data_IF_381151805538
#
_entry.id   IF_381151805538
#
_cell.length_a   1.000
_cell.length_b   1.000
_cell.length_c   1.000
_cell.angle_alpha   90.00
_cell.angle_beta   90.00
_cell.angle_gamma   90.00
#
_symmetry.space_group_name_H-M   'P 1'
#
loop_
_entity.id
_entity.type
_entity.pdbx_description
1 polymer ?
#
# COMPACT_ATOMS: atom_id res chain seq x y z
N UNK A 1 -2.50 -2.10 74.56
CA UNK A 1 -2.70 -2.82 72.89
C UNK A 1 -1.87 -1.37 72.40
N UNK A 2 -0.83 -0.71 72.53
CA UNK A 2 -0.25 0.75 72.51
C UNK A 2 -0.31 1.08 70.92
N UNK A 3 -0.57 2.38 71.19
CA UNK A 3 -1.15 3.39 69.65
C UNK A 3 0.35 4.18 69.45
N UNK A 4 0.46 4.27 68.03
CA UNK A 4 0.94 6.14 67.38
C UNK A 4 0.05 6.80 66.71
N UNK A 5 -0.35 7.65 66.99
CA UNK A 5 0.79 9.15 66.10
C UNK A 5 0.28 9.66 65.02
N UNK A 6 0.01 10.20 64.10
CA UNK A 6 -0.03 11.78 64.52
C UNK A 6 -0.28 12.87 63.89
N UNK A 7 -0.73 14.16 63.65
CA UNK A 7 -0.85 15.03 62.88
C UNK A 7 0.27 14.96 61.57
N UNK A 8 0.74 15.99 60.66
CA UNK A 8 -0.03 17.23 60.18
C UNK A 8 0.28 17.19 58.73
N UNK A 9 -0.21 17.91 57.92
CA UNK A 9 -0.21 19.11 56.65
C UNK A 9 1.19 19.04 55.68
N UNK A 10 1.17 19.05 54.72
CA UNK A 10 1.48 20.38 53.98
C UNK A 10 0.72 20.61 52.33
N UNK A 11 0.73 21.86 52.20
CA UNK A 11 -0.12 22.24 51.34
C UNK A 11 0.73 22.68 50.29
N UNK A 12 0.83 23.34 48.66
CA UNK A 12 1.14 23.60 47.69
C UNK A 12 0.85 23.29 46.43
N UNK A 13 0.57 24.00 45.10
CA UNK A 13 -0.08 25.18 44.63
C UNK A 13 -0.82 24.86 43.32
N UNK A 14 -1.69 25.76 43.27
CA UNK A 14 -2.00 26.74 42.41
C UNK A 14 -2.42 26.26 40.70
N UNK A 15 -3.22 26.49 39.97
CA UNK A 15 -3.99 27.71 39.56
C UNK A 15 -5.03 27.06 38.44
N UNK A 16 -6.10 27.36 38.81
CA UNK A 16 -7.32 28.19 38.43
C UNK A 16 -7.46 28.66 37.17
N UNK A 17 -8.53 27.89 36.57
CA UNK A 17 -8.92 28.68 34.91
C UNK A 17 -10.18 27.78 34.39
N UNK A 18 -11.21 28.06 34.70
CA UNK A 18 -12.62 27.86 34.35
C UNK A 18 -13.14 28.31 33.45
N UNK A 19 -14.02 27.78 32.64
CA UNK A 19 -15.14 28.31 31.89
C UNK A 19 -14.79 29.58 30.50
N UNK A 20 -15.38 28.93 29.55
CA UNK A 20 -16.49 29.43 28.40
C UNK A 20 -16.24 30.53 27.40
N UNK A 21 -16.70 30.49 26.14
CA UNK A 21 -17.21 30.95 25.40
C UNK A 21 -16.40 32.07 24.40
N UNK A 22 -16.67 31.16 22.55
CA UNK A 22 -15.90 32.60 21.85
C UNK A 22 -16.36 31.72 20.33
N UNK A 23 -17.55 32.01 19.50
CA UNK A 23 -17.98 31.50 18.51
C UNK A 23 -16.74 31.45 17.16
N UNK A 24 -16.46 31.35 16.34
CA UNK A 24 -16.36 31.60 14.99
C UNK A 24 -14.66 31.19 14.45
N UNK A 25 -14.29 30.41 13.70
CA UNK A 25 -13.38 30.37 12.47
C UNK A 25 -12.78 28.90 12.36
N UNK A 26 -12.98 28.69 11.25
CA UNK A 26 -12.38 27.66 10.80
C UNK A 26 -12.74 26.34 11.11
N UNK A 27 -13.27 25.25 11.03
CA UNK A 27 -13.05 24.17 11.38
C UNK A 27 -11.85 23.41 10.82
N UNK A 28 -10.94 23.26 11.87
CA UNK A 28 -9.22 23.41 11.25
C UNK A 28 -10.03 21.10 11.85
N UNK A 29 -9.60 20.57 11.11
CA UNK A 29 -9.79 19.35 11.11
C UNK A 29 -8.25 18.95 12.18
N UNK A 30 -8.80 18.34 12.77
CA UNK A 30 -7.69 18.26 14.12
C UNK A 30 -7.98 16.51 13.93
N UNK A 31 -6.90 16.12 12.71
CA UNK A 31 -7.26 14.61 12.51
C UNK A 31 -6.29 13.95 11.39
N UNK A 32 -5.21 15.32 11.16
CA UNK A 32 -4.56 14.68 9.95
C UNK A 32 -3.17 14.16 11.30
N UNK A 33 -2.83 12.90 11.34
CA UNK A 33 -1.53 12.07 11.59
C UNK A 33 -1.88 10.62 11.62
N UNK A 34 -2.80 9.99 10.63
CA UNK A 34 -3.31 8.90 10.07
C UNK A 34 -2.81 8.13 9.24
N UNK A 35 -1.59 7.88 8.51
CA UNK A 35 -0.85 6.58 8.18
C UNK A 35 -1.13 6.48 6.82
N UNK A 36 -1.21 6.89 5.81
CA UNK A 36 -1.10 6.42 4.13
C UNK A 36 -0.92 4.88 4.04
N UNK A 37 0.21 4.58 4.75
CA UNK A 37 1.15 3.58 4.42
C UNK A 37 0.12 2.12 4.81
N UNK A 38 -0.98 2.72 5.52
CA UNK A 38 -2.02 1.46 6.19
C UNK A 38 -2.96 0.93 5.04
N UNK A 39 -3.23 1.94 3.74
CA UNK A 39 -4.02 1.86 2.93
C UNK A 39 -3.77 0.89 2.06
N UNK A 40 -2.25 0.23 2.03
CA UNK A 40 -2.32 -1.00 1.53
C UNK A 40 -2.69 -2.43 1.98
N UNK A 41 -3.10 -2.42 3.47
CA UNK A 41 -3.78 -3.57 3.92
C UNK A 41 -4.68 -3.72 3.07
N UNK A 42 -4.98 -5.15 3.15
CA UNK A 42 -6.30 -6.04 2.96
C UNK A 42 -6.10 -5.73 0.68
N UNK A 43 -4.87 -5.70 0.08
CA UNK A 43 -4.99 -5.67 -1.10
C UNK A 43 -4.91 -6.91 -1.36
N UNK A 44 -5.17 -7.46 -2.31
CA UNK A 44 -5.39 -9.11 -3.01
C UNK A 44 -4.02 -8.87 -4.19
N UNK A 45 -3.18 -9.47 -4.34
CA UNK A 45 -2.29 -9.96 -5.61
C UNK A 45 -2.62 -10.63 -5.75
N UNK A 46 -3.25 -10.87 -7.42
CA UNK A 46 -3.22 -12.49 -8.49
C UNK A 46 -2.15 -12.62 -9.48
N UNK A 47 -1.95 -13.34 -10.04
CA UNK A 47 -0.63 -13.62 -11.19
C UNK A 47 -1.63 -15.00 -11.73
N UNK A 48 -1.95 -14.49 -13.51
CA UNK A 48 -2.11 -15.76 -13.91
C UNK A 48 -2.06 -15.54 -15.68
N UNK A 49 -3.04 -16.38 -16.53
CA UNK A 49 -2.89 -16.25 -18.21
C UNK A 49 -4.08 -15.12 -18.74
N UNK A 50 -5.03 -15.18 -17.23
CA UNK A 50 -6.27 -13.94 -18.08
C UNK A 50 -6.34 -12.66 -17.83
N UNK A 51 -6.56 -11.98 -19.00
CA UNK A 51 -6.34 -10.33 -18.89
C UNK A 51 -7.61 -9.76 -17.92
N UNK A 52 -9.28 -11.07 -17.30
CA UNK A 52 -9.54 -10.63 -16.26
C UNK A 52 -9.33 -11.10 -15.40
N UNK A 53 -8.49 -10.05 -14.25
CA UNK A 53 -7.89 -10.31 -13.19
C UNK A 53 -8.33 -10.92 -12.18
N UNK A 54 -9.56 -10.51 -11.90
CA UNK A 54 -10.43 -11.86 -10.83
C UNK A 54 -10.28 -13.18 -11.06
N UNK A 55 -10.25 -13.76 -12.58
CA UNK A 55 -10.39 -14.77 -13.04
C UNK A 55 -8.57 -15.29 -12.65
N UNK A 56 -7.88 -14.88 -12.17
CA UNK A 56 -6.62 -15.28 -12.02
C UNK A 56 -6.85 -15.12 -10.21
N UNK A 57 -5.39 -16.63 -9.94
CA UNK A 57 -5.59 -17.34 -8.64
C UNK A 57 -4.77 -15.83 -7.54
N UNK A 58 -5.42 -16.01 -6.48
CA UNK A 58 -4.65 -14.85 -5.49
C UNK A 58 -3.40 -16.05 -5.12
N UNK A 59 -1.76 -15.11 -5.35
CA UNK A 59 -1.09 -15.59 -4.32
C UNK A 59 -0.65 -15.10 -3.53
N UNK A 60 -1.35 -14.25 -2.68
CA UNK A 60 -0.96 -13.03 -1.38
C UNK A 60 -2.26 -12.39 -0.93
N UNK A 61 -2.29 -11.81 0.11
CA UNK A 61 -2.98 -10.65 0.48
C UNK A 61 -1.90 -9.89 1.63
N UNK A 62 -2.07 -8.58 1.38
CA UNK A 62 -1.55 -7.56 1.96
C UNK A 62 -1.91 -7.61 3.34
N UNK A 63 -1.39 -8.15 4.41
CA UNK A 63 -1.60 -8.19 6.21
C UNK A 63 -1.28 -6.86 6.59
N UNK A 64 -2.64 -6.22 7.46
CA UNK A 64 -1.90 -4.66 8.21
C UNK A 64 -0.69 -4.33 8.62
N UNK A 65 -0.49 -5.38 9.52
CA UNK A 65 0.86 -5.53 10.30
C UNK A 65 2.26 -5.69 9.07
N UNK A 66 1.97 -5.37 7.58
CA UNK A 66 3.24 -5.16 6.89
C UNK A 66 2.92 -3.68 6.27
N UNK A 67 1.78 -3.34 6.43
CA UNK A 67 1.54 -1.71 6.17
C UNK A 67 2.40 -0.59 6.65
N UNK A 68 3.78 -0.90 6.57
CA UNK A 68 4.65 0.37 7.25
C UNK A 68 4.90 1.35 5.81
N UNK A 69 5.45 2.53 5.96
CA UNK A 69 6.14 3.70 5.46
C UNK A 69 6.97 3.05 4.87
N UNK A 70 7.36 2.96 2.87
CA UNK A 70 8.09 2.67 2.29
C UNK A 70 8.75 1.27 2.46
N UNK A 71 7.82 0.10 2.91
CA UNK A 71 8.08 -1.45 2.93
C UNK A 71 7.79 -1.83 1.68
N UNK A 72 8.51 -3.03 1.19
CA UNK A 72 8.63 -3.67 0.63
C UNK A 72 8.10 -5.25 0.78
N UNK A 73 6.87 -5.58 0.13
CA UNK A 73 6.11 -6.59 0.44
C UNK A 73 6.34 -7.84 -0.37
N UNK A 74 7.03 -8.67 -0.05
CA UNK A 74 7.44 -10.06 -0.65
C UNK A 74 5.99 -10.69 -1.06
N UNK A 75 5.89 -11.18 -2.33
CA UNK A 75 4.65 -12.80 -1.95
C UNK A 75 5.42 -14.00 -2.83
N UNK A 76 6.05 -14.62 -2.66
CA UNK A 76 6.72 -15.66 -3.06
C UNK A 76 5.84 -17.09 -3.37
N UNK A 77 4.84 -17.51 -4.56
CA UNK A 77 3.74 -18.27 -4.39
C UNK A 77 4.59 -19.59 -4.40
N UNK A 78 3.89 -20.04 -3.95
CA UNK A 78 4.57 -22.13 -3.83
C UNK A 78 2.94 -22.46 -4.19
N UNK A 79 2.73 -23.64 -4.90
CA UNK A 79 4.07 -23.50 -6.11
C UNK A 79 4.24 -22.28 -7.01
N UNK A 80 5.71 -22.49 -7.87
CA UNK A 80 5.41 -20.78 -8.55
C UNK A 80 4.67 -20.98 -10.20
N UNK A 81 4.05 -20.01 -10.19
CA UNK A 81 2.79 -19.33 -10.87
C UNK A 81 2.98 -19.12 -12.35
N UNK A 82 2.50 -19.43 -13.13
CA UNK A 82 2.42 -19.24 -14.70
C UNK A 82 1.62 -18.04 -14.83
N UNK A 83 2.34 -17.22 -15.37
CA UNK A 83 1.25 -15.67 -15.43
C UNK A 83 1.75 -15.28 -17.00
N UNK A 84 0.67 -13.88 -16.83
CA UNK A 84 1.07 -13.12 -18.13
C UNK A 84 0.89 -11.36 -17.77
N UNK A 85 -0.28 -11.61 -16.32
CA UNK A 85 -0.82 -10.70 -15.88
C UNK A 85 -0.69 -10.81 -14.32
N UNK A 86 -0.42 -10.01 -13.72
CA UNK A 86 0.03 -9.31 -12.55
C UNK A 86 -0.92 -8.17 -12.11
N UNK A 87 -1.82 -8.69 -10.71
CA UNK A 87 -2.33 -7.27 -10.70
C UNK A 87 -2.65 -7.31 -8.95
N UNK A 88 -3.14 -5.94 -8.59
CA UNK A 88 -3.20 -5.61 -6.94
C UNK A 88 -4.88 -5.25 -7.41
N UNK A 89 -5.81 -5.68 -6.22
CA UNK A 89 -6.82 -5.10 -6.33
C UNK A 89 -7.41 -5.60 -4.45
N UNK A 90 -8.46 -4.68 -4.41
CA UNK A 90 -8.90 -4.44 -2.93
C UNK A 90 -10.81 -5.03 -3.68
N UNK A 91 -11.22 -6.27 -3.11
CA UNK A 91 -12.61 -6.62 -3.08
C UNK A 91 -13.40 -6.23 -1.78
N UNK A 92 -14.47 -5.61 -2.36
CA UNK A 92 -15.21 -5.31 -1.14
C UNK A 92 -16.25 -3.91 -2.25
N UNK A 93 -17.39 -4.11 -0.98
CA UNK A 93 -18.70 -3.03 -1.43
C UNK A 93 -18.37 -2.04 -0.77
N UNK A 94 -16.84 -1.45 -0.08
CA UNK A 94 -16.14 -0.36 0.74
C UNK A 94 -16.01 0.41 -0.33
N UNK A 95 -16.82 1.71 -0.34
CA UNK A 95 -16.71 2.80 -1.74
C UNK A 95 -15.71 3.53 -1.29
N UNK A 96 -15.27 4.01 0.01
CA UNK A 96 -13.83 4.44 0.61
C UNK A 96 -12.62 4.06 0.65
N UNK A 97 -12.57 2.69 -0.95
CA UNK A 97 -10.87 2.04 -1.25
C UNK A 97 -10.37 2.81 -2.23
N UNK A 98 -8.87 2.59 -2.24
CA UNK A 98 -8.36 2.89 -3.35
C UNK A 98 -7.30 2.29 -3.59
N UNK A 99 -6.65 1.95 -4.63
CA UNK A 99 -5.30 0.99 -4.81
C UNK A 99 -3.75 2.42 -5.27
N UNK A 100 -3.01 2.38 -4.33
CA UNK A 100 -1.84 3.54 -4.21
C UNK A 100 -0.59 2.12 -4.43
N UNK A 101 0.51 2.59 -5.38
CA UNK A 101 1.71 1.62 -5.62
C UNK A 101 2.55 2.61 -6.08
N UNK A 102 3.58 2.21 -5.56
CA UNK A 102 4.89 3.05 -5.92
C UNK A 102 5.59 2.38 -6.87
N UNK A 103 6.08 1.28 -6.32
CA UNK A 103 6.35 0.12 -7.41
C UNK A 103 6.21 -1.53 -7.29
N UNK A 104 6.08 -2.09 -8.44
CA UNK A 104 5.76 -3.15 -8.36
C UNK A 104 6.85 -4.03 -8.96
N UNK A 105 7.82 -4.95 -8.84
CA UNK A 105 8.64 -5.86 -9.30
C UNK A 105 8.07 -7.13 -9.27
N UNK A 106 8.79 -7.86 -10.03
CA UNK A 106 8.01 -9.57 -10.71
C UNK A 106 9.52 -9.89 -11.34
N UNK A 107 9.91 -10.90 -10.32
CA UNK A 107 10.88 -12.37 -10.45
C UNK A 107 10.33 -13.46 -11.26
N UNK A 108 11.11 -13.49 -12.32
CA UNK A 108 10.57 -15.08 -13.05
C UNK A 108 12.05 -16.25 -12.56
N UNK A 109 11.43 -16.90 -12.60
CA UNK A 109 12.52 -18.22 -12.30
C UNK A 109 13.27 -18.20 -13.37
N UNK A 110 14.88 -18.30 -13.06
CA UNK A 110 15.54 -18.18 -14.50
C UNK A 110 16.64 -20.09 -13.94
N UNK A 111 16.23 -20.39 -14.92
CA UNK A 111 16.54 -21.72 -15.30
C UNK A 111 17.62 -22.15 -16.22
N UNK A 112 18.14 -21.29 -16.79
CA UNK A 112 19.59 -21.13 -17.56
C UNK A 112 20.62 -21.45 -17.12
N UNK A 113 20.78 -21.75 -15.87
CA UNK A 113 22.00 -22.40 -14.90
C UNK A 113 21.63 -23.87 -14.59
N UNK A 114 21.92 -24.99 -15.28
CA UNK A 114 21.72 -26.18 -15.19
C UNK A 114 21.83 -26.77 -13.17
N UNK A 115 22.22 -25.56 -12.56
CA UNK A 115 22.50 -25.77 -11.41
C UNK A 115 21.51 -25.49 -9.91
N UNK A 116 20.90 -24.11 -10.31
CA UNK A 116 19.79 -24.27 -9.16
C UNK A 116 18.90 -23.02 -10.06
N UNK A 117 17.72 -23.13 -9.81
CA UNK A 117 16.76 -22.14 -10.24
C UNK A 117 17.24 -20.96 -9.10
N UNK A 118 17.43 -19.91 -10.15
CA UNK A 118 17.43 -18.71 -9.39
C UNK A 118 16.58 -17.53 -9.58
N UNK A 119 16.60 -16.09 -9.29
CA UNK A 119 15.65 -15.16 -9.55
C UNK A 119 16.43 -14.47 -10.60
N UNK A 120 15.33 -13.80 -11.96
CA UNK A 120 15.29 -12.92 -12.63
C UNK A 120 14.49 -12.16 -12.35
N UNK A 121 14.88 -10.65 -12.15
CA UNK A 121 14.03 -9.61 -12.54
C UNK A 121 13.41 -8.92 -13.47
N UNK A 122 12.48 -8.85 -14.21
CA UNK A 122 11.82 -8.49 -15.23
C UNK A 122 11.70 -6.86 -14.98
N UNK A 123 12.01 -6.25 -16.43
CA UNK A 123 12.09 -4.99 -16.92
C UNK A 123 10.34 -4.73 -17.05
N UNK A 124 10.20 -3.93 -16.36
CA UNK A 124 8.93 -3.70 -16.26
C UNK A 124 8.02 -2.10 -16.64
N UNK A 125 9.29 -1.45 -17.09
CA UNK A 125 9.43 -0.44 -17.69
C UNK A 125 8.64 -0.20 -19.13
N UNK A 126 7.77 0.62 -19.28
CA UNK A 126 7.26 0.92 -20.76
C UNK A 126 6.39 -0.59 -21.56
N UNK A 127 6.04 -1.43 -20.18
CA UNK A 127 4.74 -2.44 -20.79
C UNK A 127 3.76 -2.32 -20.06
N UNK A 128 2.53 -2.86 -20.84
CA UNK A 128 0.69 -2.03 -20.55
C UNK A 128 0.95 -2.11 -19.21
N UNK A 129 0.12 -1.21 -18.81
CA UNK A 129 -0.39 -1.24 -17.35
C UNK A 129 -1.83 -0.35 -17.57
N UNK A 130 -2.39 -1.12 -16.68
CA UNK A 130 -3.90 -0.33 -16.70
C UNK A 130 -4.60 -0.33 -15.23
N UNK A 131 -5.57 0.55 -15.15
CA UNK A 131 -6.04 0.42 -13.49
C UNK A 131 -7.81 0.71 -13.50
N UNK A 132 -8.66 0.65 -12.42
CA UNK A 132 -9.88 0.81 -13.09
C UNK A 132 -10.30 2.16 -12.84
N UNK A 133 -10.01 3.30 -12.58
CA UNK A 133 -9.74 4.62 -12.86
C UNK A 133 -8.08 5.39 -12.17
N UNK A 134 -8.26 6.38 -12.70
CA UNK A 134 -7.01 7.38 -12.60
C UNK A 134 -6.96 8.34 -11.84
N UNK A 135 -6.65 8.88 -10.76
CA UNK A 135 -6.77 9.71 -10.17
C UNK A 135 -6.24 10.81 -10.53
N UNK A 136 -6.18 12.15 -10.84
CA UNK A 136 -5.84 13.48 -11.03
C UNK A 136 -6.12 14.48 -10.32
N UNK A 137 -5.04 15.44 -9.91
CA UNK A 137 -5.31 16.18 -9.01
C UNK A 137 -4.37 17.46 -9.53
N UNK A 138 -4.89 19.04 -9.99
CA UNK A 138 -4.00 20.16 -10.30
C UNK A 138 -3.32 19.86 -11.80
N UNK A 139 -4.00 18.86 -12.74
CA UNK A 139 -2.63 18.32 -14.09
C UNK A 139 -2.04 17.24 -14.11
N UNK A 140 -2.19 16.72 -12.43
CA UNK A 140 -0.93 15.73 -12.04
C UNK A 140 -1.75 14.46 -12.38
N UNK A 141 -1.67 13.41 -13.18
CA UNK A 141 -2.32 12.20 -13.36
C UNK A 141 -1.58 10.94 -12.70
N UNK A 142 -2.41 10.24 -11.72
CA UNK A 142 -1.57 9.02 -11.13
C UNK A 142 -1.49 7.88 -12.03
N UNK A 143 -0.75 7.93 -13.23
CA UNK A 143 -1.41 6.99 -13.82
C UNK A 143 -0.66 5.73 -13.60
N UNK A 144 -1.31 4.37 -14.34
CA UNK A 144 -0.68 2.81 -13.83
C UNK A 144 0.57 2.79 -14.07
N UNK A 145 1.03 3.24 -15.00
CA UNK A 145 2.49 2.68 -15.62
C UNK A 145 3.52 3.37 -14.74
N UNK A 146 3.40 4.36 -13.50
CA UNK A 146 4.10 4.78 -12.63
C UNK A 146 4.45 3.79 -11.52
N UNK A 147 4.16 2.76 -11.71
CA UNK A 147 4.14 1.41 -10.56
C UNK A 147 5.00 1.02 -11.33
N UNK A 148 5.52 0.91 -12.60
CA UNK A 148 6.34 0.38 -12.68
C UNK A 148 7.38 1.13 -13.64
N UNK A 149 7.78 2.30 -13.05
CA UNK A 149 8.34 3.48 -13.96
C UNK A 149 9.91 3.28 -13.28
N UNK A 150 10.04 2.01 -12.43
CA UNK A 150 11.80 2.07 -11.81
C UNK A 150 11.65 2.71 -10.83
N UNK A 151 11.32 4.17 -10.78
CA UNK A 151 11.37 5.07 -9.90
C UNK A 151 10.94 4.16 -7.63
N UNK A 152 11.90 4.02 -7.53
CA UNK A 152 11.52 3.66 -5.37
C UNK A 152 11.50 4.79 -5.03
N UNK A 153 10.90 5.84 -5.20
CA UNK A 153 10.77 7.05 -3.81
C UNK A 153 9.34 7.98 -4.64
N UNK A 154 9.21 8.21 -3.28
CA UNK A 154 7.72 8.84 -3.53
C UNK A 154 8.37 10.31 -3.50
N UNK A 155 8.28 10.74 -5.22
CA UNK A 155 8.13 12.35 -5.25
C UNK A 155 7.35 12.42 -6.04
N UNK A 156 6.49 13.54 -5.61
CA UNK A 156 5.26 13.70 -6.86
C UNK A 156 5.79 13.92 -7.56
N UNK A 157 5.66 13.63 -8.83
CA UNK A 157 4.34 12.67 -9.21
C UNK A 157 4.06 10.69 -9.47
N UNK A 158 5.10 10.02 -9.07
CA UNK A 158 6.14 8.77 -9.52
C UNK A 158 5.18 8.11 -8.49
N UNK A 159 3.70 7.70 -8.69
CA UNK A 159 3.31 6.38 -7.99
C UNK A 159 1.65 6.42 -8.84
N UNK A 160 1.11 5.07 -8.77
CA UNK A 160 -0.47 4.61 -9.57
C UNK A 160 -1.18 5.14 -8.68
N UNK A 161 -2.09 5.49 -8.46
CA UNK A 161 -3.26 5.57 -8.09
C UNK A 161 -4.97 5.52 -8.82
N UNK A 162 -5.61 4.71 -8.17
CA UNK A 162 -6.98 5.24 -8.49
C UNK A 162 -7.57 6.36 -8.01
N UNK A 163 -8.97 6.73 -7.81
CA UNK A 163 -9.86 7.45 -7.52
C UNK A 163 -10.52 6.46 -6.18
N UNK A 164 -10.74 7.16 -5.45
CA UNK A 164 -11.67 6.25 -4.22
C UNK A 164 -13.12 5.84 -4.70
N UNK A 165 -12.82 4.55 -5.07
CA UNK A 165 -14.17 3.80 -5.62
C UNK A 165 -14.19 2.40 -4.74
N UNK A 166 -15.37 1.93 -5.52
CA UNK A 166 -15.63 0.16 -4.84
C UNK A 166 -14.81 -0.43 -5.61
N UNK A 167 -14.34 -1.53 -5.28
CA UNK A 167 -13.16 -2.68 -5.80
C UNK A 167 -12.24 -2.32 -6.94
N UNK A 168 -11.03 -1.44 -6.38
CA UNK A 168 -10.28 -0.63 -6.96
C UNK A 168 -9.03 -1.78 -7.58
N UNK A 169 -8.95 -1.76 -8.74
CA UNK A 169 -7.76 -2.44 -9.30
C UNK A 169 -6.91 -1.91 -10.30
N UNK A 170 -5.45 -2.78 -10.05
CA UNK A 170 -4.55 -1.75 -10.91
C UNK A 170 -3.87 -3.61 -11.52
N UNK A 171 -3.36 -3.16 -12.61
CA UNK A 171 -2.86 -4.90 -13.54
C UNK A 171 -1.74 -4.23 -14.51
N UNK A 172 -1.07 -5.43 -14.91
CA UNK A 172 0.53 -5.32 -15.66
C UNK A 172 0.39 -6.21 -16.98
N UNK A 173 0.02 -6.10 -17.95
CA UNK A 173 0.45 -7.26 -18.73
C UNK A 173 1.83 -7.53 -19.12
N UNK A 174 2.67 -8.41 -18.94
CA UNK A 174 3.71 -8.62 -18.64
C UNK A 174 4.69 -8.95 -20.07
N UNK A 175 3.47 -8.72 -21.13
CA UNK A 175 3.70 -9.04 -22.54
C UNK A 175 4.61 -10.48 -23.08
N UNK A 176 4.77 -11.21 -22.48
CA UNK A 176 4.77 -12.73 -22.49
C UNK A 176 5.12 -13.49 -21.21
N UNK A 177 4.85 -15.04 -21.39
CA UNK A 177 4.19 -16.00 -20.17
C UNK A 177 5.43 -16.07 -19.38
N UNK A 178 5.15 -15.59 -18.16
CA UNK A 178 6.33 -16.27 -17.31
C UNK A 178 6.43 -16.99 -16.51
N UNK A 179 7.09 -18.06 -15.71
CA UNK A 179 7.65 -18.51 -14.69
C UNK A 179 7.48 -17.60 -13.07
N UNK A 180 6.35 -17.11 -12.67
CA UNK A 180 6.69 -16.15 -11.70
C UNK A 180 7.01 -16.54 -10.30
N UNK A 181 8.12 -16.58 -9.32
CA UNK A 181 8.10 -16.71 -8.07
C UNK A 181 8.14 -16.01 -7.03
N UNK A 182 8.05 -14.44 -7.54
CA UNK A 182 7.95 -13.45 -6.80
C UNK A 182 7.86 -12.31 -6.93
N UNK A 183 6.64 -11.64 -6.63
CA UNK A 183 6.11 -10.13 -6.97
C UNK A 183 6.16 -9.46 -5.42
N UNK A 184 6.78 -8.68 -5.70
CA UNK A 184 7.19 -7.30 -4.65
C UNK A 184 6.49 -6.21 -4.95
N UNK A 185 5.90 -5.66 -3.67
CA UNK A 185 4.99 -4.56 -4.00
C UNK A 185 5.59 -3.54 -3.01
N UNK A 186 6.32 -1.90 -3.52
CA UNK A 186 6.27 -1.45 -2.56
C UNK A 186 5.38 -0.25 -2.30
N UNK A 187 5.38 -0.35 -0.86
CA UNK A 187 4.35 0.65 -0.25
C UNK A 187 4.97 2.19 -0.39
N UNK A 188 3.66 3.10 -0.50
CA UNK A 188 3.78 4.38 -0.04
C UNK A 188 5.08 4.35 0.41
N UNK A 189 5.44 6.45 0.58
CA UNK A 189 5.71 6.88 2.01
C UNK A 189 4.83 7.48 2.52
N UNK A 190 4.59 7.73 3.95
CA UNK A 190 3.91 8.23 4.88
C UNK A 190 4.54 10.29 4.59
N UNK A 191 5.46 10.36 3.85
CA UNK A 191 6.21 11.49 4.15
C UNK A 191 4.88 13.06 4.19
N UNK A 192 5.23 13.25 5.42
CA UNK A 192 4.65 14.81 5.62
C UNK A 192 5.26 15.91 4.87
#
# INVERSE_FOLDING_TARGET
MDGMKGEEARKMDGIMGGCSGGDGLGGWIEGLGDGLAHRLGGNVVRAGLNSNHLLNPEIGRVAASQTLSRAVIDFTPEPYVIAQYVSVDIHGSDPQTMVQLTEVMVEEVNTATMKQATGKGLFLTGRPSSQSSTFTDSGDMRLASRAVDGHLQYVNPHCSQTNVQESPWWMINLTAVHCIRKVAIRNIDDLH
#
